data_IF_973540769027
#
_entry.id   IF_973540769027
#
_cell.length_a   1.000
_cell.length_b   1.000
_cell.length_c   1.000
_cell.angle_alpha   90.00
_cell.angle_beta   90.00
_cell.angle_gamma   90.00
#
_symmetry.space_group_name_H-M   'P 1'
#
loop_
_entity.id
_entity.type
_entity.pdbx_description
1 polymer ?
#
# COMPACT_ATOMS: atom_id res chain seq x y z
N UNK A 1 -10.57 -8.99 -16.82
CA UNK A 1 -9.55 -7.70 -17.30
C UNK A 1 -8.31 -8.23 -17.58
N UNK A 2 -7.29 -7.80 -18.35
CA UNK A 2 -6.21 -8.76 -18.06
C UNK A 2 -4.89 -7.51 -17.93
N UNK A 3 -5.64 -5.90 -17.77
CA UNK A 3 -4.73 -4.93 -16.66
C UNK A 3 -5.50 -4.21 -15.22
N UNK A 4 -4.48 -3.94 -14.57
CA UNK A 4 -4.88 -3.32 -13.51
C UNK A 4 -4.03 -2.21 -13.28
N UNK A 5 -4.34 -0.91 -12.29
CA UNK A 5 -3.59 -0.02 -11.99
C UNK A 5 -3.69 0.13 -10.67
N UNK A 6 -2.87 0.17 -9.97
CA UNK A 6 -3.03 0.49 -8.11
C UNK A 6 -2.29 1.44 -7.70
N UNK A 7 -2.45 2.46 -6.83
CA UNK A 7 -2.08 3.67 -6.51
C UNK A 7 -1.04 3.22 -5.18
N UNK A 8 -0.05 3.56 -4.98
CA UNK A 8 1.15 3.96 -4.10
C UNK A 8 2.02 4.66 -3.67
N UNK A 9 3.14 4.86 -2.69
CA UNK A 9 3.62 5.96 -2.05
C UNK A 9 4.91 5.31 -2.51
N UNK A 10 5.75 5.88 -3.24
CA UNK A 10 7.64 6.09 -2.43
C UNK A 10 8.11 6.74 -1.28
N UNK A 11 8.75 6.70 -0.96
CA UNK A 11 9.72 7.23 -0.06
C UNK A 11 10.81 8.21 -0.04
N UNK A 12 10.69 9.20 -0.76
CA UNK A 12 12.24 9.70 -0.41
C UNK A 12 12.76 10.85 0.35
N UNK A 13 12.83 10.82 1.68
CA UNK A 13 13.44 11.39 2.80
C UNK A 13 12.07 11.65 3.24
N UNK A 14 11.80 13.08 3.51
CA UNK A 14 10.07 13.31 3.65
C UNK A 14 8.90 13.71 2.34
N UNK A 15 9.75 13.21 1.52
CA UNK A 15 8.59 13.31 0.44
C UNK A 15 8.01 12.06 0.08
N UNK A 16 6.81 11.81 -0.45
CA UNK A 16 6.39 10.40 -0.37
C UNK A 16 5.66 10.63 -2.34
N UNK A 17 6.59 10.53 -2.92
CA UNK A 17 5.94 10.31 -4.43
C UNK A 17 5.14 9.39 -5.20
N UNK A 18 3.66 9.42 -5.67
CA UNK A 18 3.10 8.65 -6.19
C UNK A 18 3.66 7.65 -6.84
N UNK A 19 3.28 6.33 -6.96
CA UNK A 19 4.38 5.23 -7.81
C UNK A 19 2.60 4.17 -8.36
N UNK A 20 2.78 4.34 -9.70
CA UNK A 20 1.54 3.34 -9.94
C UNK A 20 2.17 2.17 -10.15
N UNK A 21 1.53 0.91 -9.62
CA UNK A 21 1.71 -0.46 -9.94
C UNK A 21 0.66 -0.57 -11.02
N UNK A 22 1.22 -0.97 -12.06
CA UNK A 22 0.50 -1.23 -13.67
C UNK A 22 1.08 -3.20 -13.67
N UNK A 23 -0.37 -3.89 -13.51
CA UNK A 23 -0.15 -5.14 -13.89
C UNK A 23 -0.60 -5.77 -15.01
N UNK A 24 -0.23 -6.05 -16.10
CA UNK A 24 -0.39 -7.03 -17.19
C UNK A 24 -0.55 -8.69 -16.89
N UNK A 25 -1.33 -9.39 -17.49
CA UNK A 25 -1.84 -10.76 -17.64
C UNK A 25 -2.08 -10.90 -18.76
N UNK A 26 -1.17 -11.94 -19.53
CA UNK A 26 -1.22 -12.39 -20.85
C UNK A 26 -0.81 -13.86 -21.09
N UNK A 27 -1.39 -14.27 -22.35
CA UNK A 27 -1.02 -15.14 -22.75
C UNK A 27 0.28 -16.00 -23.16
N UNK A 28 0.65 -17.25 -22.09
CA UNK A 28 2.56 -17.73 -22.32
C UNK A 28 2.23 -18.24 -21.21
N UNK A 29 3.58 -19.08 -20.96
CA UNK A 29 3.78 -20.03 -20.07
C UNK A 29 4.08 -18.62 -18.59
N UNK A 30 3.55 -19.28 -17.41
CA UNK A 30 3.71 -18.90 -16.71
C UNK A 30 5.18 -18.14 -16.09
N UNK A 31 4.88 -16.66 -16.03
CA UNK A 31 6.55 -16.14 -15.12
C UNK A 31 6.09 -14.68 -14.61
N UNK A 32 6.69 -14.45 -13.94
CA UNK A 32 6.20 -12.72 -12.95
C UNK A 32 7.71 -12.31 -12.98
N UNK A 33 7.56 -11.43 -14.03
CA UNK A 33 8.59 -10.25 -14.45
C UNK A 33 8.50 -8.55 -13.56
N UNK A 34 9.00 -8.04 -13.09
CA UNK A 34 9.14 -6.57 -12.14
C UNK A 34 9.91 -5.37 -13.03
N UNK A 35 9.59 -4.62 -13.66
CA UNK A 35 10.01 -3.55 -14.52
C UNK A 35 9.97 -2.78 -13.86
N UNK A 36 11.08 -1.06 -13.76
CA UNK A 36 10.57 -0.06 -13.67
C UNK A 36 11.60 0.60 -12.33
N UNK A 37 12.84 -0.06 -12.50
CA UNK A 37 13.70 -0.14 -11.64
C UNK A 37 13.38 -0.78 -10.10
N UNK A 38 13.01 -1.86 -9.80
CA UNK A 38 12.60 -1.86 -8.62
C UNK A 38 13.68 -2.43 -7.84
N UNK A 39 14.24 -2.01 -6.72
CA UNK A 39 15.17 -2.89 -6.06
C UNK A 39 15.53 -3.97 -5.23
N UNK A 40 16.62 -4.50 -5.09
CA UNK A 40 16.48 -6.05 -4.57
C UNK A 40 15.09 -6.58 -3.55
N UNK A 41 14.84 -5.65 -2.82
CA UNK A 41 13.76 -6.50 -1.79
C UNK A 41 12.56 -6.15 -2.71
N UNK A 42 12.29 -5.75 -3.97
CA UNK A 42 10.93 -5.03 -4.69
C UNK A 42 10.81 -6.51 -5.73
N UNK A 43 12.20 -6.74 -5.89
CA UNK A 43 12.39 -8.23 -6.45
C UNK A 43 11.98 -9.48 -6.33
N UNK A 44 12.30 -9.16 -4.54
CA UNK A 44 12.04 -10.56 -3.29
C UNK A 44 11.16 -10.71 -3.00
N UNK A 45 9.97 -9.53 -3.44
CA UNK A 45 8.03 -9.55 -2.67
C UNK A 45 7.74 -10.57 -4.38
N UNK A 46 8.00 -11.09 -4.93
CA UNK A 46 7.50 -12.03 -5.73
C UNK A 46 6.52 -13.33 -5.40
N UNK A 47 8.00 -13.78 -4.10
CA UNK A 47 7.51 -15.27 -3.39
C UNK A 47 6.35 -14.75 -2.17
N UNK A 48 6.97 -13.78 -1.36
CA UNK A 48 6.06 -13.18 -0.26
C UNK A 48 4.67 -12.94 -1.06
N UNK A 49 4.42 -12.02 -2.14
CA UNK A 49 3.26 -11.91 -2.86
C UNK A 49 2.51 -13.22 -3.59
N UNK A 50 3.14 -13.99 -3.66
CA UNK A 50 2.70 -15.08 -4.37
C UNK A 50 2.33 -16.42 -3.32
N UNK A 51 2.74 -16.44 -1.99
CA UNK A 51 2.20 -17.40 -0.81
C UNK A 51 1.56 -16.24 -0.44
N UNK A 52 1.28 -14.91 0.00
CA UNK A 52 -0.08 -14.47 1.09
C UNK A 52 -1.12 -14.29 -0.13
N UNK A 53 -1.20 -14.51 -1.49
CA UNK A 53 -2.11 -14.70 -1.86
C UNK A 53 -3.12 -16.36 -1.98
N UNK A 54 -1.92 -17.05 -1.73
CA UNK A 54 -2.83 -18.45 -2.00
C UNK A 54 -3.15 -18.74 -0.49
N UNK A 55 -2.37 -17.77 0.74
CA UNK A 55 -2.52 -18.63 1.97
C UNK A 55 -3.85 -17.62 2.16
N UNK A 56 -4.19 -16.34 1.49
CA UNK A 56 -5.67 -15.59 1.83
C UNK A 56 -6.90 -16.53 0.66
N UNK A 57 -6.40 -17.45 0.63
CA UNK A 57 -7.77 -17.95 -0.04
C UNK A 57 -8.12 -17.83 -2.09
N UNK A 58 -7.14 -17.00 -2.45
CA UNK A 58 -6.94 -16.71 -3.84
C UNK A 58 -6.32 -17.61 -4.26
N UNK A 59 -6.57 -17.55 -6.13
CA UNK A 59 -5.72 -18.01 -7.00
C UNK A 59 -4.27 -17.29 -7.40
N UNK A 60 -3.31 -17.80 -7.61
CA UNK A 60 -2.12 -16.99 -8.30
C UNK A 60 -2.24 -17.46 -10.31
N UNK A 61 -2.44 -16.45 -10.42
CA UNK A 61 -2.42 -16.54 -12.20
C UNK A 61 -1.84 -17.88 -12.84
N UNK A 62 -1.47 -18.04 -13.21
CA UNK A 62 -0.88 -19.40 -14.52
C UNK A 62 -0.43 -18.56 -15.08
N UNK A 63 -0.63 -18.05 -15.93
CA UNK A 63 -0.15 -16.87 -16.77
C UNK A 63 1.20 -16.16 -16.83
N UNK A 64 1.32 -15.24 -17.68
CA UNK A 64 2.39 -14.55 -17.64
C UNK A 64 1.72 -13.36 -16.95
N UNK A 65 2.69 -12.89 -16.22
CA UNK A 65 2.24 -11.85 -14.86
C UNK A 65 3.60 -10.64 -15.18
N UNK A 66 3.58 -9.51 -15.87
CA UNK A 66 4.57 -8.69 -16.05
C UNK A 66 3.75 -6.95 -15.42
N UNK A 67 4.09 -6.62 -14.14
CA UNK A 67 4.34 -5.93 -13.22
C UNK A 67 5.17 -4.47 -13.26
N UNK A 68 5.00 -3.63 -13.77
CA UNK A 68 5.47 -2.03 -14.17
C UNK A 68 5.16 -1.49 -12.97
N UNK A 69 6.30 -0.78 -12.12
CA UNK A 69 6.37 0.49 -11.32
C UNK A 69 7.12 1.73 -12.40
N UNK A 70 5.46 2.47 -11.94
CA UNK A 70 5.79 3.69 -12.76
C UNK A 70 5.93 4.70 -11.66
N UNK A 71 6.87 5.65 -12.11
CA UNK A 71 7.64 6.27 -12.87
C UNK A 71 8.93 5.72 -13.01
N UNK A 72 9.58 5.55 -13.74
CA UNK A 72 11.15 3.98 -13.74
C UNK A 72 11.83 5.52 -12.86
N UNK A 73 12.29 6.52 -13.00
CA UNK A 73 13.42 6.85 -12.39
C UNK A 73 13.12 7.27 -10.88
N UNK A 74 12.32 6.97 -10.14
CA UNK A 74 11.98 7.12 -9.12
C UNK A 74 12.43 5.99 -7.95
N UNK A 75 13.52 5.86 -6.87
CA UNK A 75 13.40 4.75 -6.23
C UNK A 75 12.47 4.16 -5.95
N UNK A 76 12.72 2.81 -5.55
CA UNK A 76 11.42 1.70 -5.13
C UNK A 76 12.13 0.67 -4.27
N UNK A 77 11.67 1.18 -2.98
CA UNK A 77 12.68 0.18 -1.98
C UNK A 77 11.71 -0.15 -0.85
N UNK A 78 12.01 -1.14 -0.19
CA UNK A 78 11.44 -1.94 0.75
C UNK A 78 10.21 -2.65 0.23
N UNK A 79 9.31 -3.40 1.49
CA UNK A 79 8.46 -4.07 0.74
C UNK A 79 7.09 -3.92 1.23
N UNK A 80 7.02 -1.98 1.27
CA UNK A 80 5.88 -1.88 1.50
C UNK A 80 5.12 -1.87 -0.24
N UNK A 81 5.83 -2.49 -1.24
CA UNK A 81 4.63 -2.53 -2.09
C UNK A 81 4.63 -3.74 -2.24
N UNK A 82 4.03 -4.82 -1.56
CA UNK A 82 4.03 -6.15 -1.99
C UNK A 82 2.35 -6.11 -1.85
N UNK A 83 1.83 -5.22 -0.70
CA UNK A 83 0.44 -5.28 -0.83
C UNK A 83 -0.56 -4.75 -2.43
N UNK A 84 0.17 -3.49 -3.07
CA UNK A 84 -0.21 -3.07 -3.89
C UNK A 84 0.12 -3.80 -5.26
N UNK A 85 0.97 -4.58 -5.03
CA UNK A 85 1.35 -5.54 -6.21
C UNK A 85 0.64 -6.35 -6.19
N UNK A 86 0.06 -7.30 -5.40
CA UNK A 86 -1.12 -8.36 -4.53
C UNK A 86 -2.51 -7.85 -4.97
N UNK A 87 -2.50 -7.16 -5.04
CA UNK A 87 -4.00 -5.92 -5.13
C UNK A 87 -4.12 -5.79 -6.66
N UNK A 88 -3.11 -5.50 -7.54
CA UNK A 88 -3.20 -5.71 -8.81
C UNK A 88 -3.27 -7.11 -9.94
N UNK A 89 -2.70 -7.66 -9.18
CA UNK A 89 -2.14 -9.50 -9.51
C UNK A 89 -3.82 -9.67 -9.59
N UNK A 90 -4.73 -9.66 -8.33
CA UNK A 90 -5.99 -9.80 -7.70
C UNK A 90 -7.28 -9.41 -9.09
N UNK A 91 -6.91 -7.91 -9.30
CA UNK A 91 -7.76 -7.12 -10.00
C UNK A 91 -7.28 -7.66 -11.44
N UNK A 92 -6.41 -7.19 -12.05
CA UNK A 92 -6.04 -7.89 -13.23
C UNK A 92 -6.52 -9.86 -13.31
N UNK A 93 -6.01 -10.19 -12.71
CA UNK A 93 -6.90 -11.85 -12.87
C UNK A 93 -8.27 -11.86 -12.90
N UNK A 94 -9.02 -10.76 -12.56
CA UNK A 94 -10.90 -10.73 -12.29
C UNK A 94 -11.33 -11.09 -10.98
N UNK A 95 -10.11 -11.43 -9.80
CA UNK A 95 -10.97 -12.12 -8.69
C UNK A 95 -11.46 -10.81 -7.56
N UNK A 96 -10.59 -9.41 -7.98
CA UNK A 96 -11.50 -8.73 -8.08
C UNK A 96 -12.61 -7.66 -8.69
N UNK A 97 -13.21 -6.89 -8.32
CA UNK A 97 -13.77 -6.03 -9.24
C UNK A 97 -13.25 -5.15 -10.09
N UNK A 98 -13.02 -4.43 -10.82
CA UNK A 98 -12.28 -3.52 -11.70
C UNK A 98 -12.57 -2.08 -10.95
N UNK A 99 -12.68 -1.46 -10.78
CA UNK A 99 -12.80 0.14 -10.38
C UNK A 99 -12.83 -0.15 -8.80
N UNK A 100 -12.12 -1.12 -8.41
CA UNK A 100 -12.85 -1.19 -6.45
C UNK A 100 -11.65 -0.41 -5.66
N UNK A 101 -10.62 0.10 -6.99
CA UNK A 101 -9.46 0.70 -6.07
C UNK A 101 -8.93 2.36 -6.23
N UNK A 102 -10.46 2.93 -6.96
CA UNK A 102 -10.26 4.09 -7.41
C UNK A 102 -10.30 4.97 -6.41
N UNK A 103 -9.60 6.55 -6.55
CA UNK A 103 -9.55 7.20 -4.92
C UNK A 103 -8.51 6.84 -3.74
N UNK A 104 -8.23 5.44 -4.25
CA UNK A 104 -7.54 4.60 -2.86
C UNK A 104 -5.89 4.06 -3.23
N UNK A 105 -4.88 4.68 -2.36
CA UNK A 105 -3.72 4.13 -2.36
C UNK A 105 -3.39 3.45 -1.27
N UNK A 106 -2.91 2.10 -1.72
CA UNK A 106 -2.60 0.88 -0.73
C UNK A 106 -1.20 0.91 -0.35
N UNK A 107 -0.42 0.57 1.20
CA UNK A 107 0.84 0.64 1.58
C UNK A 107 0.73 -0.50 2.52
N UNK A 108 1.96 -1.15 2.04
CA UNK A 108 1.83 -2.40 3.48
C UNK A 108 2.91 -3.95 2.82
N UNK A 109 3.57 -4.31 3.70
CA UNK A 109 4.10 -5.65 3.46
C UNK A 109 3.48 -6.79 3.94
N UNK A 110 3.48 -7.47 3.22
CA UNK A 110 3.02 -8.87 3.57
C UNK A 110 3.77 -10.07 3.63
N UNK A 111 3.42 -10.52 4.86
CA UNK A 111 3.90 -12.01 5.36
C UNK A 111 3.60 -13.11 4.41
N UNK A 112 3.68 -14.45 4.78
CA UNK A 112 3.64 -15.56 3.64
C UNK A 112 2.15 -15.64 3.51
N UNK A 113 1.84 -15.61 4.92
CA UNK A 113 0.25 -16.33 5.68
C UNK A 113 -0.90 -15.03 4.88
N UNK A 114 -0.57 -14.00 4.57
CA UNK A 114 -1.42 -12.79 3.81
C UNK A 114 -1.54 -11.52 5.19
N UNK A 115 -0.45 -11.94 6.51
CA UNK A 115 -1.08 -10.82 7.28
C UNK A 115 -0.17 -9.54 7.22
N UNK A 116 -0.67 -8.31 6.90
CA UNK A 116 -0.21 -7.05 7.03
C UNK A 116 0.68 -6.60 8.02
N UNK A 117 2.06 -6.17 7.38
CA UNK A 117 3.09 -5.98 8.28
C UNK A 117 3.38 -4.41 8.56
N UNK A 118 3.36 -3.64 9.17
CA UNK A 118 3.73 -1.88 9.40
C UNK A 118 4.75 -1.87 8.69
N UNK A 119 4.61 -0.25 8.12
CA UNK A 119 5.86 -0.03 7.29
C UNK A 119 6.44 1.42 7.78
N UNK A 120 7.55 1.81 7.41
CA UNK A 120 7.69 2.85 7.91
C UNK A 120 6.87 4.68 7.06
N UNK A 121 7.12 5.54 7.29
CA UNK A 121 7.30 6.66 6.98
C UNK A 121 5.66 6.89 6.88
N UNK A 122 5.03 6.50 7.54
CA UNK A 122 3.36 6.31 7.23
C UNK A 122 2.78 8.26 6.78
N UNK A 123 3.51 8.75 8.43
CA UNK A 123 2.89 10.04 8.01
C UNK A 123 3.22 10.89 6.74
N UNK A 124 4.61 10.98 6.50
CA UNK A 124 4.84 11.43 4.95
C UNK A 124 4.07 11.20 3.88
N UNK A 125 3.57 9.79 3.98
CA UNK A 125 2.65 9.21 2.82
C UNK A 125 1.45 9.82 3.05
N UNK A 126 0.63 9.79 4.02
CA UNK A 126 -0.31 10.07 4.59
C UNK A 126 -1.03 11.70 4.19
N UNK A 127 0.37 12.74 4.21
CA UNK A 127 0.55 14.04 4.10
C UNK A 127 0.18 13.84 2.04
N UNK A 128 0.90 13.33 1.65
CA UNK A 128 0.99 13.75 0.50
C UNK A 128 -0.29 12.38 0.06
N UNK A 129 -1.01 11.71 0.26
CA UNK A 129 -2.25 11.22 0.32
C UNK A 129 -3.52 12.08 0.01
N UNK A 130 -3.49 13.10 1.43
CA UNK A 130 -4.61 13.64 1.39
C UNK A 130 -4.52 14.81 0.59
N UNK A 131 -2.77 15.32 -0.14
CA UNK A 131 -3.15 16.77 -0.42
C UNK A 131 -3.10 15.99 -2.41
N UNK A 132 -2.87 15.17 -2.28
CA UNK A 132 -3.54 14.13 -3.41
C UNK A 132 -5.18 14.23 -3.56
N UNK A 133 -5.90 14.20 -2.62
CA UNK A 133 -7.42 13.82 -2.61
C UNK A 133 -7.85 12.78 -2.22
N UNK A 134 -6.78 11.56 -2.05
CA UNK A 134 -6.76 10.21 -2.08
C UNK A 134 -7.25 9.43 -1.08
N UNK A 135 -7.86 8.63 -0.58
CA UNK A 135 -7.98 7.72 1.11
C UNK A 135 -6.75 6.68 0.90
N UNK A 136 -6.17 6.25 2.15
CA UNK A 136 -4.96 5.23 2.30
C UNK A 136 -5.72 4.02 3.07
N UNK A 137 -5.13 2.73 2.37
CA UNK A 137 -5.18 2.09 3.19
C UNK A 137 -3.96 0.82 3.29
N UNK A 138 -3.65 0.84 4.53
CA UNK A 138 -2.46 1.03 5.44
C UNK A 138 -2.81 -0.77 6.18
N UNK A 139 -1.27 -1.14 6.87
CA UNK A 139 -1.71 -1.92 7.73
C UNK A 139 -1.83 -1.86 9.37
N UNK A 140 -3.03 -2.25 9.83
CA UNK A 140 -3.35 -1.83 11.29
C UNK A 140 -2.55 -0.98 12.53
N UNK A 141 -0.89 -1.68 12.70
CA UNK A 141 -0.30 -1.14 13.38
C UNK A 141 0.13 0.61 13.16
N UNK A 142 0.03 0.72 11.44
CA UNK A 142 0.43 2.23 11.22
C UNK A 142 -0.64 3.10 11.36
N UNK A 143 -1.89 2.46 12.15
CA UNK A 143 -3.15 3.09 11.76
C UNK A 143 -2.98 4.65 12.51
N UNK A 144 -2.80 4.71 14.16
CA UNK A 144 -2.19 5.64 14.83
C UNK A 144 -1.49 6.91 14.22
N UNK A 145 -0.42 6.37 13.35
CA UNK A 145 0.68 7.39 13.14
C UNK A 145 -0.41 7.90 11.85
N UNK A 146 -0.87 7.44 11.18
CA UNK A 146 -1.81 8.37 9.90
C UNK A 146 -2.83 8.77 10.44
N UNK A 147 -3.75 8.59 11.40
CA UNK A 147 -4.84 9.46 12.50
C UNK A 147 -4.24 11.04 12.84
N UNK A 148 -3.35 11.17 13.12
CA UNK A 148 -2.92 12.47 13.10
C UNK A 148 -3.06 13.55 12.26
N UNK A 149 -3.72 13.41 11.26
CA UNK A 149 -3.76 14.12 10.19
C UNK A 149 -5.37 14.15 10.26
N UNK A 150 -5.84 15.32 10.28
CA UNK A 150 -7.16 15.69 10.43
C UNK A 150 -8.15 15.87 9.08
N UNK A 151 -9.05 15.06 9.16
CA UNK A 151 -10.21 14.52 8.09
C UNK A 151 -9.16 14.35 6.86
N UNK A 152 -8.69 13.27 7.29
CA UNK A 152 -8.04 11.80 6.46
C UNK A 152 -8.70 10.70 6.86
N UNK A 153 -9.19 10.17 5.31
CA UNK A 153 -9.78 9.04 4.95
C UNK A 153 -8.40 7.72 5.12
N UNK A 154 -8.46 7.21 6.49
CA UNK A 154 -8.00 6.01 6.50
C UNK A 154 -8.83 4.75 6.65
N UNK A 155 -7.95 3.44 5.84
CA UNK A 155 -8.54 2.33 6.44
C UNK A 155 -7.63 1.34 6.47
N UNK A 156 -7.27 0.72 8.25
CA UNK A 156 -6.72 -0.42 8.45
C UNK A 156 -7.00 -1.65 8.56
N UNK A 157 -6.26 -2.54 7.73
CA UNK A 157 -6.31 -4.43 7.68
C UNK A 157 -5.25 -4.61 8.45
N UNK A 158 -4.90 -5.78 9.05
CA UNK A 158 -4.59 -6.38 9.20
C UNK A 158 -4.03 -7.99 8.63
N UNK A 159 -5.06 -8.25 7.59
CA UNK A 159 -4.41 -9.46 6.68
C UNK A 159 -5.47 -8.90 5.36
N UNK A 160 -4.83 -9.37 3.80
CA UNK A 160 -4.66 -9.46 2.34
C UNK A 160 -5.97 -9.44 2.47
N UNK A 161 -6.86 -10.77 3.01
CA UNK A 161 -8.45 -10.99 3.09
C UNK A 161 -9.04 -9.73 3.54
N UNK A 162 -9.05 -9.45 4.24
CA UNK A 162 -9.77 -7.93 4.97
C UNK A 162 -9.76 -6.96 3.90
N UNK A 163 -8.44 -6.99 3.32
CA UNK A 163 -8.51 -5.51 1.97
C UNK A 163 -9.36 -5.78 0.88
N UNK A 164 -9.33 -7.34 0.61
CA UNK A 164 -10.16 -7.91 -0.44
C UNK A 164 -11.77 -8.14 -0.36
N UNK A 165 -11.67 -8.10 0.85
CA UNK A 165 -13.20 -7.88 1.58
C UNK A 165 -13.89 -6.96 1.35
N UNK A 166 -13.00 -5.76 1.92
CA UNK A 166 -13.57 -4.21 1.67
C UNK A 166 -13.74 -3.69 0.24
N UNK A 167 -12.71 -4.14 -0.02
CA UNK A 167 -12.97 -3.83 -1.92
C UNK A 167 -13.78 -3.99 -2.82
N UNK A 168 -14.44 -5.56 -2.30
CA UNK A 168 -15.41 -6.43 -2.99
C UNK A 168 -16.62 -5.99 -2.51
N UNK A 169 -16.96 -5.19 -1.23
CA UNK A 169 -18.09 -4.37 -0.90
C UNK A 169 -18.46 -6.15 0.22
N UNK A 170 -17.35 -7.12 0.44
CA UNK A 170 -18.48 -8.09 1.09
C UNK A 170 -18.21 -7.84 2.66
N UNK A 171 -17.28 -7.10 2.95
CA UNK A 171 -17.05 -6.66 4.46
C UNK A 171 -16.08 -5.43 4.33
N UNK A 172 -17.50 -4.03 5.24
CA UNK A 172 -16.56 -2.89 4.82
C UNK A 172 -15.21 -2.81 5.89
N UNK A 173 -14.24 -2.22 5.92
CA UNK A 173 -13.28 -1.88 6.72
C UNK A 173 -14.15 -0.62 7.44
N UNK A 174 -14.27 -0.07 8.37
CA UNK A 174 -14.53 0.81 9.41
C UNK A 174 -13.57 2.24 8.95
N UNK A 175 -13.77 3.35 8.73
CA UNK A 175 -12.81 4.35 8.33
C UNK A 175 -12.49 4.82 9.79
N UNK A 176 -11.21 5.08 10.28
CA UNK A 176 -10.48 5.42 11.16
C UNK A 176 -10.64 6.57 11.63
N UNK A 177 -11.07 7.02 12.33
CA UNK A 177 -11.40 8.53 13.21
C UNK A 177 -10.28 8.90 13.72
N UNK A 178 -10.24 10.52 13.12
CA UNK A 178 -8.87 11.06 13.65
C UNK A 178 -8.75 11.47 15.00
N UNK A 179 -7.43 11.06 15.52
CA UNK A 179 -7.45 11.07 17.06
C UNK A 179 -7.20 12.36 17.48
N UNK A 180 -8.25 13.88 17.96
CA UNK A 180 -7.68 15.09 18.35
C UNK A 180 -5.89 15.20 18.77
N UNK A 181 -4.98 15.89 18.28
CA UNK A 181 -3.77 15.91 19.42
C UNK A 181 -4.46 16.57 20.59
N UNK A 182 -4.22 16.50 21.51
CA UNK A 182 -4.08 17.37 22.53
C UNK A 182 -2.95 18.09 22.33
N UNK A 183 -3.24 19.34 21.89
CA UNK A 183 -2.41 20.62 21.57
C UNK A 183 -1.48 21.23 23.18
N UNK A 184 -2.88 20.78 24.17
CA UNK A 184 -2.26 21.95 25.55
C UNK A 184 -1.39 21.09 26.44
N UNK A 185 -0.35 20.67 26.31
CA UNK A 185 0.85 19.99 26.43
C UNK A 185 1.46 21.71 26.48
N UNK A 186 1.89 21.98 27.65
CA UNK A 186 2.79 23.03 28.35
C UNK A 186 3.98 22.44 28.31
N UNK A 187 5.00 22.61 27.56
CA UNK A 187 6.04 22.45 27.92
C UNK A 187 6.86 23.19 28.57
N UNK A 188 7.38 22.65 29.63
CA UNK A 188 7.93 23.67 30.65
C UNK A 188 9.29 24.28 30.37
N UNK A 189 9.51 23.99 29.17
CA UNK A 189 11.12 24.33 28.66
C UNK A 189 10.92 24.75 27.20
N UNK A 190 11.34 25.80 26.96
CA UNK A 190 11.37 26.22 25.62
C UNK A 190 12.97 26.43 24.91
N UNK A 191 13.01 26.23 23.47
CA UNK A 191 14.06 26.54 22.72
C UNK A 191 14.93 27.36 23.11
N UNK A 192 14.07 28.52 23.37
CA UNK A 192 14.95 30.14 23.75
C UNK A 192 15.25 30.18 25.38
N UNK A 193 15.13 28.79 26.06
CA UNK A 193 15.99 28.73 27.37
C UNK A 193 17.20 27.88 27.20
N UNK A 194 17.51 27.77 25.79
CA UNK A 194 19.57 27.10 25.33
C UNK A 194 19.77 28.12 25.13
N UNK A 195 20.60 28.18 26.03
CA UNK A 195 22.29 29.17 26.14
C UNK A 195 23.21 27.98 25.75
N UNK A 196 23.34 28.91 24.41
CA UNK A 196 24.64 28.11 23.90
C UNK A 196 26.05 29.07 24.21
#
# INVERSE_FOLDING_TARGET
MSFAKIYTRGLLGLHAPLIEVEVHVSSGMPSLTIVGLPEAAVRESKDRVRSAILNSGFQFPTKRLTINLAPADLPKDGSRLDLPIALGILVASGQLPENCTDDLEFIGELALDGQLRPVTGILSIAIACQHDQHQLMLPGPNAQEACQLPDFKVFAANHLKEVCEHLAQTQCLAEIQTIPVDTNHFYKCDLADVKG
#
